data_IF_762839285400
#
_entry.id   IF_762839285400
#
_cell.length_a   1.000
_cell.length_b   1.000
_cell.length_c   1.000
_cell.angle_alpha   90.00
_cell.angle_beta   90.00
_cell.angle_gamma   90.00
#
_symmetry.space_group_name_H-M   'P 1'
#
loop_
_entity.id
_entity.type
_entity.pdbx_description
1 polymer ?
#
# COMPACT_ATOMS: atom_id res chain seq x y z
N UNK A 1 -17.15 4.27 -7.73
CA UNK A 1 -16.41 4.44 -7.10
C UNK A 1 -15.80 5.51 -6.49
N UNK A 2 -15.48 6.75 -6.11
CA UNK A 2 -14.53 8.03 -6.29
C UNK A 2 -13.46 7.80 -5.52
N UNK A 3 -12.73 7.28 -6.58
CA UNK A 3 -11.04 7.36 -5.86
C UNK A 3 -10.84 8.07 -5.80
N UNK A 4 -10.58 8.07 -4.37
CA UNK A 4 -9.64 9.24 -3.58
C UNK A 4 -8.25 9.51 -4.66
N UNK A 5 -8.04 10.33 -5.32
CA UNK A 5 -6.88 10.18 -5.84
C UNK A 5 -5.79 10.46 -5.11
N UNK A 6 -5.65 11.24 -4.07
CA UNK A 6 -4.32 11.56 -2.85
C UNK A 6 -4.07 9.61 -2.21
N UNK A 7 -4.99 9.18 -2.08
CA UNK A 7 -4.51 7.54 -1.62
C UNK A 7 -3.58 6.98 -3.04
N UNK A 8 -4.19 6.43 -4.01
CA UNK A 8 -3.17 6.22 -4.82
C UNK A 8 -1.75 6.89 -5.08
N UNK A 9 -1.84 7.79 -5.55
CA UNK A 9 -0.81 8.70 -5.57
C UNK A 9 0.06 8.92 -4.42
N UNK A 10 0.03 9.20 -2.96
CA UNK A 10 0.26 8.95 -1.95
C UNK A 10 1.11 7.27 -1.82
N UNK A 11 0.45 6.21 -2.27
CA UNK A 11 0.72 5.26 -2.21
C UNK A 11 2.14 4.38 -3.35
N UNK A 12 1.71 5.23 -4.69
CA UNK A 12 3.05 5.04 -5.30
C UNK A 12 4.03 6.02 -5.08
N UNK A 13 4.01 7.36 -4.53
CA UNK A 13 5.23 8.03 -4.30
C UNK A 13 5.78 7.13 -2.48
N UNK A 14 5.35 6.21 -1.70
CA UNK A 14 5.92 5.70 -1.10
C UNK A 14 6.76 4.28 -1.67
N UNK A 15 5.71 3.98 -2.82
CA UNK A 15 6.88 2.94 -3.47
C UNK A 15 8.33 3.42 -4.45
N UNK A 16 7.55 4.41 -4.88
CA UNK A 16 8.86 4.73 -5.51
C UNK A 16 9.77 5.55 -4.54
N UNK A 17 9.84 5.53 -3.51
CA UNK A 17 11.19 5.82 -2.35
C UNK A 17 11.54 4.92 -2.06
N UNK A 18 10.63 3.55 -1.85
CA UNK A 18 11.26 2.18 -1.71
C UNK A 18 11.71 1.59 -2.07
N UNK A 19 11.52 2.07 -3.94
CA UNK A 19 12.28 1.65 -4.92
C UNK A 19 13.94 2.22 -5.13
N UNK A 20 13.69 3.32 -4.79
CA UNK A 20 15.14 3.92 -4.36
C UNK A 20 15.74 3.83 -3.34
N UNK A 21 15.49 2.59 -2.59
CA UNK A 21 16.56 2.28 -1.32
C UNK A 21 15.92 2.84 -0.01
N UNK A 22 14.73 3.94 -0.14
CA UNK A 22 14.22 4.30 0.91
C UNK A 22 13.35 3.35 1.63
N UNK A 23 13.53 3.26 3.55
CA UNK A 23 12.96 2.42 4.18
C UNK A 23 11.55 2.81 4.05
N UNK A 24 10.45 1.89 4.62
CA UNK A 24 9.18 2.11 4.47
C UNK A 24 8.55 3.38 5.47
N UNK A 25 9.36 3.23 6.97
CA UNK A 25 8.97 3.90 7.90
C UNK A 25 9.45 5.75 7.37
N UNK A 26 10.81 5.86 6.88
CA UNK A 26 10.99 6.99 6.13
C UNK A 26 10.27 7.28 5.05
N UNK A 27 10.13 6.82 3.95
CA UNK A 27 8.95 6.98 3.10
C UNK A 27 7.79 7.35 3.58
N UNK A 28 7.16 6.76 4.74
CA UNK A 28 5.50 7.09 5.07
C UNK A 28 6.07 9.10 5.26
N UNK A 29 7.28 8.56 6.58
CA UNK A 29 7.15 10.21 6.91
C UNK A 29 8.08 11.03 6.06
N UNK A 30 8.25 11.04 5.14
CA UNK A 30 8.25 12.13 3.97
C UNK A 30 6.67 12.10 3.10
N UNK A 31 6.05 11.33 3.41
CA UNK A 31 4.57 11.74 2.19
C UNK A 31 4.01 12.05 3.21
N UNK A 32 4.18 11.78 4.48
CA UNK A 32 3.15 12.11 5.83
C UNK A 32 1.65 11.47 6.06
N UNK A 33 2.22 9.92 6.14
CA UNK A 33 1.28 8.93 6.05
C UNK A 33 1.88 7.88 7.06
N UNK A 34 0.64 7.41 7.99
CA UNK A 34 1.21 6.33 9.19
C UNK A 34 1.34 5.38 7.92
N UNK A 35 2.46 3.93 8.44
CA UNK A 35 2.29 2.84 8.10
C UNK A 35 0.85 1.91 8.26
N UNK A 36 0.01 2.75 9.14
CA UNK A 36 -1.05 1.79 9.59
C UNK A 36 -2.54 2.04 8.18
N UNK A 37 -1.47 3.75 7.92
CA UNK A 37 -2.87 4.18 6.65
C UNK A 37 -2.19 3.08 5.62
N UNK A 38 -1.06 3.22 5.19
CA UNK A 38 -0.52 2.67 4.28
C UNK A 38 -0.96 0.83 4.19
N UNK A 39 -0.99 0.28 5.11
CA UNK A 39 -1.27 -1.24 5.43
C UNK A 39 -3.01 -1.12 5.17
N UNK A 40 -3.59 -0.31 5.51
CA UNK A 40 -4.92 -0.41 5.35
C UNK A 40 -5.46 -0.35 3.48
N UNK A 41 -4.52 0.87 3.43
CA UNK A 41 -4.64 1.16 1.56
C UNK A 41 -4.58 -0.34 0.59
N UNK A 42 -3.43 -0.72 1.17
CA UNK A 42 -2.89 -2.41 0.74
C UNK A 42 -3.98 -3.35 0.80
N UNK A 43 -4.85 -3.27 2.13
CA UNK A 43 -5.49 -4.23 2.11
C UNK A 43 -6.94 -3.90 1.07
N UNK A 44 -7.43 -2.34 1.16
CA UNK A 44 -8.47 -2.35 0.55
C UNK A 44 -7.54 -2.56 -1.29
N UNK A 45 -6.49 -2.24 -1.76
CA UNK A 45 -6.07 -2.71 -3.52
C UNK A 45 -5.81 -3.89 -3.21
N UNK A 46 -6.07 -4.72 -2.55
CA UNK A 46 -6.12 -6.30 -3.09
C UNK A 46 -7.79 -6.60 -2.88
N UNK A 47 -8.26 -7.12 -4.01
CA UNK A 47 -9.34 -7.57 -4.74
C UNK A 47 -9.22 -8.45 -3.60
N UNK A 48 -10.77 -9.01 -3.08
CA UNK A 48 -10.78 -10.06 -2.04
C UNK A 48 -10.82 -11.13 -3.15
N UNK A 49 -9.82 -11.61 -3.87
CA UNK A 49 -9.01 -12.49 -4.37
C UNK A 49 -7.76 -13.20 -3.78
N UNK A 50 -8.24 -13.51 -1.99
CA UNK A 50 -7.29 -14.45 -1.70
C UNK A 50 -8.00 -15.53 -0.64
N UNK A 51 -9.32 -15.33 -0.57
CA UNK A 51 -10.62 -16.68 -0.73
C UNK A 51 -10.36 -17.51 -1.94
N UNK A 52 -9.16 -18.13 -1.93
CA UNK A 52 -8.87 -19.32 -2.69
C UNK A 52 -7.60 -20.31 -1.73
N UNK A 53 -8.29 -20.94 -0.85
CA UNK A 53 -7.41 -21.73 -0.16
C UNK A 53 -6.66 -22.98 -0.85
N UNK A 54 -5.12 -23.43 -0.29
CA UNK A 54 -4.48 -23.98 -1.00
C UNK A 54 -5.13 -25.51 -0.69
N UNK A 55 -5.41 -25.88 -1.83
CA UNK A 55 -5.82 -28.04 -1.71
C UNK A 55 -4.87 -28.68 -2.07
N UNK A 56 -4.07 -29.38 -0.52
CA UNK A 56 -3.13 -30.23 -0.97
C UNK A 56 -3.80 -31.11 -1.43
N UNK A 57 -3.33 -32.36 -2.43
CA UNK A 57 -3.65 -33.40 -2.77
C UNK A 57 -2.36 -34.37 -2.50
#
# INVERSE_FOLDING_TARGET
MTAMPDKDEKCRAVEQLIAGGKGVCESCRIIGISERTLARWRKDRRPATADLSPAPS
#
